data_IF_514132030608
#
_entry.id   IF_514132030608
#
_cell.length_a   1.000
_cell.length_b   1.000
_cell.length_c   1.000
_cell.angle_alpha   90.00
_cell.angle_beta   90.00
_cell.angle_gamma   90.00
#
_symmetry.space_group_name_H-M   'P 1'
#
loop_
_entity.id
_entity.type
_entity.pdbx_description
1 polymer ?
#
# COMPACT_ATOMS: atom_id res chain seq x y z
N UNK A 1 20.49 -2.58 0.82
CA UNK A 1 20.40 -2.81 -0.33
C UNK A 1 21.14 -2.72 -1.09
N UNK A 2 21.19 -3.37 -2.36
CA UNK A 2 22.40 -3.18 -3.37
C UNK A 2 22.27 -2.35 -4.81
N UNK A 3 23.04 -1.44 -5.17
CA UNK A 3 22.49 -1.25 -6.75
C UNK A 3 23.72 -1.64 -7.65
N UNK A 4 23.14 -1.98 -8.42
CA UNK A 4 23.68 -3.01 -9.39
C UNK A 4 24.02 -2.32 -10.81
N UNK A 5 25.50 -2.76 -11.15
CA UNK A 5 25.71 -2.09 -12.58
C UNK A 5 24.74 -2.58 -13.66
N UNK A 6 25.64 -2.18 -14.89
CA UNK A 6 25.01 -2.60 -16.14
C UNK A 6 25.38 -4.39 -15.89
N UNK A 7 26.11 -4.72 -15.96
CA UNK A 7 27.01 -5.90 -15.42
C UNK A 7 26.67 -6.97 -14.66
N UNK A 8 25.39 -6.55 -13.57
CA UNK A 8 24.41 -6.79 -12.78
C UNK A 8 25.64 -6.93 -11.51
N UNK A 9 26.57 -6.19 -11.24
CA UNK A 9 27.39 -6.65 -9.77
C UNK A 9 27.04 -5.42 -8.68
N UNK A 10 27.16 -5.64 -7.80
CA UNK A 10 26.84 -5.04 -6.66
C UNK A 10 28.17 -3.67 -6.38
N UNK A 11 28.57 -3.02 -7.15
CA UNK A 11 29.07 -1.75 -6.99
C UNK A 11 29.26 -1.41 -5.26
N UNK A 12 27.70 -1.10 -4.57
CA UNK A 12 28.00 -0.51 -3.83
C UNK A 12 26.96 -0.92 -3.29
N UNK A 13 26.89 -1.07 -1.41
CA UNK A 13 26.07 -1.28 -0.76
C UNK A 13 25.31 -0.33 -0.27
N UNK A 14 24.11 0.03 0.32
CA UNK A 14 23.37 0.85 0.71
C UNK A 14 22.62 0.54 2.08
N UNK A 15 22.58 1.20 2.79
CA UNK A 15 21.63 0.24 4.39
C UNK A 15 20.64 1.53 4.34
N UNK A 16 19.48 1.08 5.27
CA UNK A 16 18.66 1.92 5.09
C UNK A 16 18.08 1.47 6.65
N UNK A 17 17.78 2.47 7.66
CA UNK A 17 17.10 1.89 8.85
C UNK A 17 15.42 1.21 8.79
N UNK A 18 15.42 0.67 8.14
CA UNK A 18 13.64 -0.05 7.86
C UNK A 18 13.50 -1.12 8.28
N UNK A 19 12.51 -1.81 9.34
CA UNK A 19 12.88 -3.10 9.55
C UNK A 19 12.23 -3.50 8.22
N UNK A 20 11.34 -3.64 7.29
CA UNK A 20 11.27 -4.12 6.22
C UNK A 20 10.52 -3.21 5.13
N UNK A 21 11.45 -3.17 3.46
CA UNK A 21 11.04 -2.44 2.58
C UNK A 21 9.63 -3.53 1.88
N UNK A 22 8.82 -2.80 1.70
CA UNK A 22 7.40 -3.55 1.50
C UNK A 22 7.10 -3.41 0.00
N UNK A 23 7.86 -2.20 -0.79
CA UNK A 23 7.78 -1.79 -2.17
C UNK A 23 9.02 -1.26 -2.58
N UNK A 24 9.26 -1.14 -4.01
CA UNK A 24 10.28 -0.50 -4.72
C UNK A 24 10.02 -0.31 -5.85
N UNK A 25 10.60 1.10 -6.50
CA UNK A 25 10.50 1.70 -7.87
C UNK A 25 11.97 2.77 -8.42
N UNK A 26 11.70 3.34 -9.17
CA UNK A 26 12.38 4.21 -9.41
C UNK A 26 11.42 5.63 -9.97
N UNK A 27 12.12 7.02 -10.13
CA UNK A 27 11.54 8.21 -10.55
C UNK A 27 13.21 8.76 -11.04
N UNK A 28 13.22 8.88 -12.53
CA UNK A 28 14.51 9.47 -12.82
C UNK A 28 15.62 8.71 -12.64
N UNK A 29 16.60 8.97 -12.57
CA UNK A 29 17.80 8.51 -11.33
C UNK A 29 17.61 8.21 -10.14
N UNK A 30 16.40 8.08 -9.40
CA UNK A 30 16.45 8.03 -7.96
C UNK A 30 15.92 6.15 -8.04
N UNK A 31 16.28 5.71 -7.26
CA UNK A 31 15.56 4.25 -6.65
C UNK A 31 14.53 4.99 -5.29
N UNK A 32 13.70 4.40 -5.12
CA UNK A 32 12.93 4.59 -4.21
C UNK A 32 12.39 3.55 -3.65
N UNK A 33 12.60 3.43 -2.16
CA UNK A 33 11.60 2.15 -1.38
C UNK A 33 11.48 2.59 -0.47
N UNK A 34 10.14 1.57 -0.45
CA UNK A 34 9.10 2.17 0.77
C UNK A 34 8.77 0.83 1.72
N UNK A 35 8.09 1.23 3.07
CA UNK A 35 8.09 0.16 4.39
C UNK A 35 6.83 1.00 4.97
N UNK A 36 6.55 0.21 5.90
CA UNK A 36 5.54 0.89 6.77
C UNK A 36 5.73 0.92 8.55
N UNK A 37 5.54 1.84 8.90
CA UNK A 37 6.45 1.95 10.81
C UNK A 37 5.19 2.88 11.49
N UNK A 38 5.80 3.13 12.61
CA UNK A 38 5.36 4.14 13.44
C UNK A 38 5.42 5.54 13.06
N UNK A 39 4.29 6.51 12.78
CA UNK A 39 4.29 7.91 12.59
C UNK A 39 4.27 8.47 14.29
N UNK A 40 4.87 9.61 14.32
CA UNK A 40 5.00 10.82 15.85
C UNK A 40 3.54 11.19 16.03
N UNK A 41 2.55 10.62 15.42
CA UNK A 41 1.22 11.01 16.25
C UNK A 41 0.46 9.83 16.75
N UNK A 42 0.32 10.23 18.34
CA UNK A 42 -0.53 9.14 19.16
C UNK A 42 -1.83 9.85 19.65
N UNK A 43 -2.69 8.36 20.19
CA UNK A 43 -3.49 8.79 21.05
C UNK A 43 -3.47 7.90 22.15
N UNK A 44 -2.99 8.64 23.55
CA UNK A 44 -2.37 7.73 24.64
C UNK A 44 -1.35 6.52 24.08
N UNK A 45 -1.22 5.12 24.12
CA UNK A 45 -0.73 4.23 23.75
C UNK A 45 -0.81 3.93 22.39
N UNK A 46 -1.73 4.60 21.68
CA UNK A 46 -1.88 4.10 20.32
C UNK A 46 -1.44 4.81 19.64
N UNK A 47 -0.09 4.55 18.60
CA UNK A 47 0.36 4.83 17.42
C UNK A 47 -0.25 5.08 16.65
N UNK A 48 0.15 5.59 15.39
CA UNK A 48 -0.74 5.88 14.40
C UNK A 48 0.81 5.46 13.04
N UNK A 49 -0.09 4.55 12.14
CA UNK A 49 1.27 3.78 11.60
C UNK A 49 1.57 4.94 10.26
N UNK A 50 2.73 4.92 9.76
CA UNK A 50 3.06 5.66 8.48
C UNK A 50 3.64 4.79 7.52
N UNK A 51 3.45 5.42 6.34
CA UNK A 51 4.49 4.95 5.07
C UNK A 51 5.39 5.92 5.11
N UNK A 52 6.68 4.64 5.13
CA UNK A 52 8.48 5.34 5.09
C UNK A 52 8.71 5.48 3.49
N UNK A 53 9.23 6.28 3.52
CA UNK A 53 10.08 6.26 1.86
C UNK A 53 11.80 6.75 2.41
N UNK A 54 12.46 5.92 1.38
CA UNK A 54 13.71 6.08 1.09
C UNK A 54 13.98 6.69 -0.20
N UNK A 55 14.52 7.74 -0.75
CA UNK A 55 15.38 8.14 -2.06
C UNK A 55 16.54 8.24 -2.18
N UNK A 56 16.62 7.42 -2.76
CA UNK A 56 18.40 7.45 -3.01
C UNK A 56 18.69 8.05 -4.69
N UNK A 57 19.52 9.13 -4.45
CA UNK A 57 19.89 9.37 -5.97
C UNK A 57 21.17 8.35 -6.47
N UNK A 58 20.72 7.42 -7.42
CA UNK A 58 21.68 6.69 -7.90
C UNK A 58 23.02 7.52 -8.97
N UNK A 59 23.28 8.73 -8.76
CA UNK A 59 24.05 9.46 -9.65
C UNK A 59 25.14 9.46 -8.43
N UNK A 60 24.67 10.36 -7.42
CA UNK A 60 25.51 10.71 -6.59
C UNK A 60 25.65 9.80 -5.07
N UNK A 61 24.55 9.12 -4.67
CA UNK A 61 24.74 8.13 -3.91
C UNK A 61 24.00 9.02 -2.76
N UNK A 62 23.51 10.31 -2.70
CA UNK A 62 22.85 10.77 -1.47
C UNK A 62 21.43 10.17 -1.16
N UNK A 63 20.82 10.36 -0.27
CA UNK A 63 19.97 9.67 0.24
C UNK A 63 18.93 10.83 1.02
N UNK A 64 18.03 10.83 0.60
CA UNK A 64 16.56 11.36 1.99
C UNK A 64 16.04 10.64 1.77
N UNK A 65 14.81 11.17 2.88
CA UNK A 65 13.55 10.30 3.51
C UNK A 65 12.40 10.97 3.66
N UNK A 66 11.23 10.42 3.35
CA UNK A 66 9.85 11.21 4.39
C UNK A 66 9.18 10.13 4.55
N UNK A 67 8.14 10.62 5.35
CA UNK A 67 6.88 9.79 5.99
C UNK A 67 5.86 10.50 6.00
N UNK A 68 4.76 9.82 5.43
CA UNK A 68 3.55 10.22 5.69
C UNK A 68 2.48 9.26 6.07
N UNK A 69 1.47 9.55 7.02
CA UNK A 69 0.37 9.50 7.50
C UNK A 69 -0.24 8.19 6.65
N UNK A 70 -0.05 6.50 7.03
CA UNK A 70 -0.96 5.53 6.78
C UNK A 70 -2.65 5.54 7.16
N UNK A 71 -2.69 5.96 7.79
CA UNK A 71 -4.20 6.10 8.36
C UNK A 71 -5.38 6.87 7.62
N UNK A 72 -5.99 6.28 7.75
CA UNK A 72 -7.32 7.29 7.02
C UNK A 72 -6.49 7.55 5.42
N UNK A 73 -5.75 7.02 4.67
CA UNK A 73 -5.13 7.66 3.35
C UNK A 73 -5.92 7.84 2.60
N UNK A 74 -7.24 6.80 2.00
CA UNK A 74 -8.21 6.56 1.44
C UNK A 74 -9.37 7.46 1.58
N UNK A 75 -9.23 8.24 2.93
CA UNK A 75 -10.57 8.43 3.23
C UNK A 75 -11.91 7.74 4.14
N UNK A 76 -11.60 6.23 4.14
CA UNK A 76 -12.27 5.66 4.61
C UNK A 76 -11.54 4.40 5.90
N UNK A 77 -11.45 5.49 6.66
CA UNK A 77 -10.79 4.73 7.87
C UNK A 77 -9.65 3.96 7.94
N UNK A 78 -9.08 3.62 6.71
CA UNK A 78 -8.09 2.44 7.35
C UNK A 78 -7.14 2.51 7.12
N UNK A 79 -5.64 1.95 7.53
CA UNK A 79 -4.47 2.01 6.87
C UNK A 79 -4.14 1.64 5.98
N UNK A 80 -3.29 2.07 5.09
CA UNK A 80 -2.90 1.44 4.03
C UNK A 80 -1.67 1.23 4.00
N UNK A 81 -1.25 0.11 2.78
CA UNK A 81 0.34 0.07 2.21
C UNK A 81 0.45 -0.15 1.21
N UNK A 82 1.47 0.38 0.33
CA UNK A 82 1.82 0.53 -1.09
C UNK A 82 2.30 -1.09 -1.43
N UNK A 83 1.60 -1.22 -2.56
CA UNK A 83 1.89 -2.17 -3.56
C UNK A 83 1.98 -1.98 -5.07
N UNK A 84 3.94 -1.79 -5.33
CA UNK A 84 4.25 -1.51 -6.63
C UNK A 84 4.56 0.36 -6.52
N UNK A 85 5.66 0.79 -7.41
CA UNK A 85 5.78 1.70 -8.15
C UNK A 85 6.27 2.03 -9.28
N UNK A 86 5.45 2.88 -9.71
CA UNK A 86 5.39 2.98 -11.58
C UNK A 86 5.63 4.18 -11.51
N UNK A 87 7.18 4.51 -12.72
CA UNK A 87 7.41 6.05 -13.41
C UNK A 87 6.52 5.80 -14.75
N UNK A 88 5.17 6.73 -15.02
CA UNK A 88 5.01 6.55 -16.22
C UNK A 88 4.43 8.00 -16.68
N UNK A 89 4.47 8.49 -18.33
CA UNK A 89 3.66 9.86 -18.35
C UNK A 89 4.78 10.92 -17.70
N UNK A 90 5.21 10.68 -16.99
CA UNK A 90 5.86 12.18 -16.02
C UNK A 90 5.46 12.10 -14.42
N UNK A 91 4.67 10.96 -14.11
CA UNK A 91 3.91 10.68 -12.59
C UNK A 91 4.34 9.72 -12.03
N UNK A 92 4.39 9.07 -10.90
CA UNK A 92 4.55 8.33 -10.17
C UNK A 92 3.14 7.36 -9.74
N UNK A 93 2.98 6.19 -10.06
CA UNK A 93 1.77 5.57 -9.81
C UNK A 93 1.96 4.85 -8.71
N UNK A 94 1.03 3.91 -7.80
CA UNK A 94 1.16 3.04 -6.71
C UNK A 94 -0.28 2.65 -6.56
N UNK A 95 -0.14 1.27 -6.46
CA UNK A 95 -1.51 0.72 -5.83
C UNK A 95 -1.39 0.72 -4.27
N UNK A 96 -2.42 1.36 -3.93
CA UNK A 96 -3.21 1.70 -2.48
C UNK A 96 -3.99 0.41 -1.92
N UNK A 97 -3.47 -0.58 -0.82
CA UNK A 97 -3.69 -1.41 -0.33
C UNK A 97 -4.63 -1.01 1.23
N UNK A 98 -5.94 -1.18 1.13
CA UNK A 98 -6.15 -1.01 2.77
C UNK A 98 -5.97 -2.12 3.29
N UNK A 99 -5.38 -1.78 4.81
CA UNK A 99 -5.12 -2.59 5.76
C UNK A 99 -5.74 -2.91 6.79
N UNK A 100 -7.29 -2.20 6.64
CA UNK A 100 -7.92 -2.45 7.90
C UNK A 100 -7.72 -1.32 8.90
N UNK A 101 -8.04 -1.19 10.32
CA UNK A 101 -8.22 -0.14 11.06
C UNK A 101 -7.31 -0.64 12.49
N UNK A 102 -6.22 0.33 13.00
CA UNK A 102 -5.45 0.56 13.80
C UNK A 102 -6.51 0.82 15.32
N UNK A 103 -6.28 0.72 16.61
CA UNK A 103 -6.59 1.52 17.63
C UNK A 103 -7.04 2.54 17.25
N UNK A 104 -5.77 3.50 16.82
CA UNK A 104 -5.59 4.70 16.77
C UNK A 104 -6.56 5.58 15.56
N UNK A 105 -6.82 4.54 14.68
CA UNK A 105 -7.29 4.36 13.57
C UNK A 105 -9.33 4.55 13.83
N UNK A 106 -9.61 3.53 14.65
CA UNK A 106 -11.40 2.90 15.60
C UNK A 106 -11.24 4.53 16.44
N UNK A 107 -10.13 4.60 17.54
CA UNK A 107 -10.60 6.16 18.07
C UNK A 107 -10.81 7.25 17.48
N UNK A 108 -10.07 7.60 16.37
CA UNK A 108 -9.70 8.69 15.37
C UNK A 108 -11.34 9.07 14.67
N UNK A 109 -11.60 7.31 13.94
CA UNK A 109 -12.61 7.06 12.38
C UNK A 109 -13.68 6.70 13.48
N UNK A 110 -14.68 6.11 14.55
CA UNK A 110 -15.65 5.48 14.72
C UNK A 110 -16.66 5.32 13.76
N UNK A 111 -16.94 6.61 13.19
CA UNK A 111 -17.90 6.31 12.02
C UNK A 111 -17.20 5.61 10.55
N UNK A 112 -16.37 5.34 10.43
CA UNK A 112 -15.95 4.93 9.28
C UNK A 112 -15.68 3.02 10.00
N UNK A 113 -15.85 2.53 10.87
CA UNK A 113 -16.16 1.46 10.96
C UNK A 113 -17.48 0.79 10.63
N UNK A 114 -17.65 -0.37 9.62
CA UNK A 114 -18.97 -0.73 8.80
C UNK A 114 -19.58 -1.39 9.64
N UNK A 115 -19.22 -2.32 10.18
CA UNK A 115 -19.30 -3.07 11.43
C UNK A 115 -18.37 -3.52 12.64
N UNK A 116 -19.71 -2.66 13.85
CA UNK A 116 -18.66 -3.59 14.96
C UNK A 116 -18.29 -4.68 15.65
N UNK A 117 -18.76 -5.78 14.44
CA UNK A 117 -18.44 -7.01 15.43
C UNK A 117 -16.95 -7.65 14.47
N UNK A 118 -16.22 -6.58 13.55
CA UNK A 118 -15.07 -6.85 13.19
C UNK A 118 -14.25 -6.62 13.80
N UNK A 119 -14.23 -5.86 15.11
CA UNK A 119 -13.37 -5.29 16.00
C UNK A 119 -12.98 -6.36 16.57
N UNK A 120 -11.49 -7.10 17.07
CA UNK A 120 -11.15 -8.04 17.76
C UNK A 120 -10.77 -7.48 19.01
N UNK A 121 -11.22 -8.62 20.01
CA UNK A 121 -11.65 -8.09 21.64
C UNK A 121 -10.56 -8.98 22.25
N UNK A 122 -9.86 -10.00 21.73
CA UNK A 122 -8.05 -10.54 21.89
C UNK A 122 -7.13 -11.02 20.95
N UNK A 123 -6.26 -10.63 21.35
CA UNK A 123 -5.11 -10.79 20.02
C UNK A 123 -5.24 -12.40 20.06
N UNK A 124 -4.16 -12.57 18.55
CA UNK A 124 -4.53 -13.60 17.88
C UNK A 124 -3.73 -13.57 16.36
N UNK A 125 -4.27 -14.84 15.38
CA UNK A 125 -3.15 -14.85 14.39
C UNK A 125 -1.87 -15.48 14.67
N UNK A 126 -1.31 -15.84 13.38
CA UNK A 126 0.23 -16.12 13.66
C UNK A 126 0.54 -15.20 12.80
N UNK A 127 2.25 -15.41 12.77
CA UNK A 127 3.48 -14.42 11.82
C UNK A 127 2.45 -13.07 10.99
N UNK A 128 2.76 -13.41 10.06
CA UNK A 128 2.19 -11.99 8.81
C UNK A 128 0.81 -11.67 9.39
N UNK A 129 0.12 -12.79 9.86
CA UNK A 129 -1.07 -12.61 10.35
C UNK A 129 -1.68 -12.23 11.34
N UNK A 130 -0.78 -12.07 12.59
CA UNK A 130 -0.90 -11.90 13.77
C UNK A 130 -2.03 -10.20 13.89
N UNK A 131 -2.81 -10.11 14.83
CA UNK A 131 -3.68 -8.69 15.19
C UNK A 131 -3.39 -8.99 16.76
N UNK A 132 -3.71 -7.82 17.12
CA UNK A 132 -4.38 -7.55 18.68
C UNK A 132 -5.46 -7.35 18.71
N UNK A 133 -5.76 -7.25 19.95
CA UNK A 133 -7.15 -6.95 20.59
C UNK A 133 -7.66 -4.94 20.37
N UNK A 134 -8.82 -5.17 19.64
CA UNK A 134 -9.35 -3.40 19.40
C UNK A 134 -8.91 -3.24 18.10
N UNK A 135 -8.31 -3.86 17.00
CA UNK A 135 -8.46 -3.49 15.67
C UNK A 135 -9.28 -4.07 14.63
N UNK A 136 -9.24 -3.83 13.42
CA UNK A 136 -9.81 -4.44 12.43
C UNK A 136 -8.93 -4.88 11.55
N UNK A 137 -8.28 -6.21 11.89
CA UNK A 137 -7.23 -7.05 11.29
C UNK A 137 -7.14 -7.11 9.61
N UNK A 138 -7.99 -7.08 8.87
CA UNK A 138 -8.26 -7.14 7.43
C UNK A 138 -9.03 -5.71 6.69
N UNK A 139 -8.93 -5.91 5.78
CA UNK A 139 -9.94 -4.50 4.90
C UNK A 139 -11.29 -4.83 5.52
N UNK A 140 -12.17 -3.92 5.38
CA UNK A 140 -13.45 -3.72 5.05
C UNK A 140 -14.01 -3.74 3.85
N UNK A 141 -13.22 -3.73 2.50
CA UNK A 141 -13.11 -3.25 1.31
C UNK A 141 -12.43 -3.83 0.51
N UNK A 142 -12.85 -5.33 0.34
CA UNK A 142 -12.22 -6.63 -0.68
C UNK A 142 -12.81 -6.24 -1.67
N UNK A 143 -13.54 -5.74 -2.27
CA UNK A 143 -13.71 -5.15 -3.76
C UNK A 143 -13.84 -3.86 -4.30
N UNK A 144 -13.03 -3.61 -4.25
CA UNK A 144 -12.16 -2.02 -4.43
C UNK A 144 -11.03 -2.44 -4.46
N UNK A 145 -10.39 -1.27 -5.38
CA UNK A 145 -9.07 -1.32 -5.91
C UNK A 145 -8.71 0.39 -6.08
N UNK A 146 -7.24 0.69 -5.56
CA UNK A 146 -6.95 2.36 -5.35
C UNK A 146 -5.80 2.66 -5.96
N UNK A 147 -5.18 3.25 -7.03
CA UNK A 147 -4.18 3.55 -7.21
C UNK A 147 -3.83 5.12 -6.47
N UNK A 148 -2.92 5.32 -5.88
CA UNK A 148 -2.75 6.51 -6.28
C UNK A 148 -1.62 7.36 -7.27
N UNK A 149 -1.64 8.43 -7.44
CA UNK A 149 -1.20 9.25 -8.74
C UNK A 149 -0.97 10.67 -8.24
N UNK A 150 0.50 10.68 -8.31
CA UNK A 150 1.43 11.56 -8.08
C UNK A 150 2.30 12.61 -8.94
N UNK A 151 2.06 13.64 -9.42
CA UNK A 151 2.72 14.22 -10.36
C UNK A 151 4.00 14.87 -10.15
N UNK A 152 4.42 14.39 -8.68
CA UNK A 152 5.67 14.72 -8.47
C UNK A 152 6.47 13.62 -8.44
N UNK A 153 8.03 14.23 -7.67
CA UNK A 153 9.31 13.01 -7.56
C UNK A 153 9.56 12.43 -6.30
N UNK A 154 8.62 12.56 -5.49
CA UNK A 154 7.90 12.46 -3.82
C UNK A 154 6.86 11.79 -4.06
N UNK A 155 6.76 11.42 -2.79
CA UNK A 155 5.27 10.54 -2.16
C UNK A 155 4.50 11.79 -0.58
N UNK A 156 5.30 12.69 -0.26
CA UNK A 156 4.51 13.80 0.21
C UNK A 156 3.87 14.87 -0.06
N UNK A 157 3.33 14.68 -1.35
CA UNK A 157 2.35 15.63 -1.92
C UNK A 157 0.76 14.95 -1.53
N UNK A 158 -0.55 15.46 -1.95
CA UNK A 158 -1.59 14.80 -1.92
C UNK A 158 -1.83 14.44 -3.28
N UNK A 159 -2.32 13.04 -3.82
CA UNK A 159 -2.07 12.58 -4.56
C UNK A 159 -4.00 12.17 -5.25
N UNK A 160 -3.94 11.89 -6.29
CA UNK A 160 -5.21 11.90 -6.60
C UNK A 160 -5.35 10.53 -6.84
N UNK A 161 -6.97 10.47 -6.22
CA UNK A 161 -6.73 8.44 -6.18
C UNK A 161 -7.90 8.16 -7.10
N UNK A 162 -7.56 7.27 -7.98
CA UNK A 162 -8.09 6.36 -9.15
C UNK A 162 -8.67 5.07 -8.02
N UNK A 163 -10.27 5.14 -7.96
CA UNK A 163 -11.31 3.68 -7.13
C UNK A 163 -11.59 2.98 -8.60
N UNK A 164 -11.72 1.75 -8.26
CA UNK A 164 -12.82 1.31 -9.01
C UNK A 164 -12.99 -0.21 -8.11
N UNK A 165 -14.87 -0.22 -8.41
CA UNK A 165 -15.03 -1.65 -8.25
C UNK A 165 -15.48 -2.78 -8.79
N UNK A 166 -15.05 -2.18 -9.59
CA UNK A 166 -14.45 -3.86 -10.84
C UNK A 166 -13.58 -4.47 -11.03
N UNK A 167 -12.63 -4.62 -10.08
CA UNK A 167 -11.75 -5.38 -9.41
C UNK A 167 -12.00 -5.42 -8.19
N UNK A 168 -11.49 -6.34 -7.55
CA UNK A 168 -10.20 -6.45 -6.01
C UNK A 168 -9.48 -5.59 -5.80
N UNK A 169 -8.62 -5.80 -4.29
CA UNK A 169 -7.50 -4.51 -4.26
C UNK A 169 -6.45 -5.64 -4.80
N UNK A 170 -6.06 -4.26 -5.85
CA UNK A 170 -4.76 -4.76 -6.40
C UNK A 170 -3.62 -4.82 -5.77
N UNK A 171 -2.88 -6.05 -5.20
CA UNK A 171 -2.67 -6.70 -4.75
C UNK A 171 -2.33 -8.45 -5.42
N UNK A 172 -0.63 -8.79 -5.48
CA UNK A 172 -0.61 -10.19 -5.97
C UNK A 172 -0.84 -11.25 -4.91
N UNK A 173 -1.14 -10.89 -3.89
CA UNK A 173 -1.06 -11.90 -2.69
C UNK A 173 -1.99 -11.40 -1.67
N UNK A 174 -3.07 -11.80 -0.68
CA UNK A 174 -3.15 -11.20 0.56
C UNK A 174 -2.87 -10.31 0.97
N UNK A 175 -3.18 -8.86 1.27
CA UNK A 175 -2.35 -8.48 1.36
C UNK A 175 -0.49 -8.20 1.13
N UNK A 176 -0.31 -8.55 -0.30
CA UNK A 176 1.13 -8.87 -0.30
C UNK A 176 1.41 -7.28 -1.18
N UNK A 177 2.47 -7.00 -0.84
CA UNK A 177 3.55 -6.08 -1.08
C UNK A 177 4.18 -6.54 -2.06
N UNK A 178 4.88 -7.82 -2.22
CA UNK A 178 5.89 -9.01 -2.60
C UNK A 178 5.25 -8.67 -4.34
N UNK A 179 4.48 -8.78 -4.82
CA UNK A 179 4.08 -8.91 -5.84
C UNK A 179 3.20 -7.63 -6.52
N UNK A 180 4.35 -6.69 -7.64
CA UNK A 180 3.68 -5.76 -8.24
C UNK A 180 2.59 -6.39 -9.46
N UNK A 181 1.36 -5.33 -9.13
CA UNK A 181 0.15 -5.90 -9.91
C UNK A 181 -0.36 -4.28 -10.93
N UNK A 182 0.34 -3.73 -11.05
CA UNK A 182 0.46 -2.58 -11.75
C UNK A 182 1.60 -2.51 -12.85
N UNK A 183 1.38 -1.76 -14.27
CA UNK A 183 2.38 -2.22 -15.19
C UNK A 183 1.69 -1.04 -16.16
N UNK A 184 2.74 -0.51 -16.71
CA UNK A 184 2.93 0.87 -17.87
C UNK A 184 2.90 0.11 -18.85
N UNK A 185 1.93 0.42 -19.65
CA UNK A 185 2.18 -0.12 -21.74
C UNK A 185 2.99 0.70 -22.22
N UNK A 186 3.84 0.40 -22.97
CA UNK A 186 4.84 1.58 -23.82
C UNK A 186 3.59 2.81 -24.46
N UNK A 187 2.55 2.26 -24.88
CA UNK A 187 1.52 3.20 -25.33
C UNK A 187 1.16 4.48 -23.48
N UNK A 188 1.65 4.02 -22.78
CA UNK A 188 1.11 5.44 -21.49
C UNK A 188 0.61 4.33 -21.17
N UNK A 189 -0.49 4.19 -21.35
CA UNK A 189 -1.60 3.23 -20.24
C UNK A 189 -0.95 2.33 -19.05
N UNK A 190 -1.65 2.32 -18.18
CA UNK A 190 -1.64 1.82 -17.05
C UNK A 190 -2.77 0.40 -16.34
N UNK A 191 -2.09 -0.52 -16.08
CA UNK A 191 -2.67 -2.21 -16.55
C UNK A 191 -2.80 -2.13 -15.02
N UNK A 192 -3.97 -2.46 -14.13
CA UNK A 192 -3.71 -2.90 -12.78
C UNK A 192 -4.77 -3.94 -12.73
N UNK A 193 -3.89 -5.31 -11.99
CA UNK A 193 -4.25 -6.23 -11.94
C UNK A 193 -4.89 -6.84 -10.64
N UNK A 194 -6.30 -7.68 -10.34
CA UNK A 194 -6.35 -7.96 -9.31
C UNK A 194 -6.38 -10.06 -9.11
N UNK A 195 -6.06 -10.50 -8.40
CA UNK A 195 -6.54 -12.11 -8.61
C UNK A 195 -7.56 -12.51 -8.17
N UNK A 196 -8.94 -11.47 -7.49
CA UNK A 196 -9.97 -11.51 -7.28
C UNK A 196 -10.52 -12.73 -6.59
N UNK A 197 -11.35 -13.46 -6.79
CA UNK A 197 -12.08 -14.64 -6.00
C UNK A 197 -12.78 -14.19 -4.61
N UNK A 198 -13.32 -14.62 -3.72
CA UNK A 198 -13.68 -14.93 -2.74
C UNK A 198 -12.76 -14.48 -1.55
N UNK A 199 -12.10 -13.89 -1.66
CA UNK A 199 -11.18 -13.95 -0.74
C UNK A 199 -11.39 -13.51 1.06
N UNK A 200 -10.67 -14.75 1.79
CA UNK A 200 -11.02 -14.31 3.25
C UNK A 200 -9.91 -13.66 3.69
N UNK A 201 -9.72 -12.64 4.18
CA UNK A 201 -8.25 -11.91 5.27
C UNK A 201 -8.11 -12.28 6.06
N UNK A 202 -8.99 -13.43 6.90
CA UNK A 202 -8.29 -13.60 7.83
C UNK A 202 -7.98 -15.31 8.26
N UNK A 203 -6.76 -15.57 8.72
CA UNK A 203 -6.55 -16.76 8.86
C UNK A 203 -7.25 -17.65 10.35
N UNK A 204 -7.98 -16.81 10.96
CA UNK A 204 -8.67 -17.22 12.50
C UNK A 204 -9.99 -17.66 12.16
N UNK A 205 -10.58 -18.53 12.45
CA UNK A 205 -11.69 -19.04 12.35
C UNK A 205 -12.51 -18.20 13.50
N UNK A 206 -11.94 -17.79 14.61
CA UNK A 206 -12.77 -17.06 15.82
C UNK A 206 -12.90 -15.62 15.05
N UNK A 207 -12.64 -14.97 14.19
CA UNK A 207 -13.27 -13.75 13.32
C UNK A 207 -13.83 -13.52 12.86
N UNK A 208 -14.97 -13.02 12.59
CA UNK A 208 -15.43 -12.22 11.47
C UNK A 208 -14.82 -12.23 10.31
N UNK A 209 -15.52 -12.76 8.99
CA UNK A 209 -14.52 -12.72 8.22
C UNK A 209 -15.24 -12.14 6.97
N UNK A 210 -14.81 -10.85 6.26
CA UNK A 210 -14.66 -10.23 4.86
C UNK A 210 -14.38 -10.90 3.79
N UNK A 211 -15.46 -11.55 3.06
CA UNK A 211 -14.82 -11.86 1.86
C UNK A 211 -15.05 -11.26 0.41
N UNK A 212 -14.38 -11.06 -0.43
CA UNK A 212 -14.50 -10.48 -1.81
C UNK A 212 -15.23 -11.09 -2.33
N UNK A 213 -15.92 -10.93 -3.06
CA UNK A 213 -17.18 -11.47 -4.32
C UNK A 213 -16.47 -11.19 -5.72
N UNK A 214 -15.63 -10.59 -6.56
CA UNK A 214 -15.61 -10.07 -7.59
C UNK A 214 -14.29 -11.06 -8.27
N UNK A 215 -14.40 -11.53 -9.12
CA UNK A 215 -13.73 -12.65 -10.11
C UNK A 215 -11.99 -11.83 -10.47
N UNK A 216 -11.35 -12.37 -10.34
CA UNK A 216 -9.56 -11.75 -11.25
C UNK A 216 -10.29 -11.25 -12.56
N UNK A 217 -9.20 -9.98 -12.80
CA UNK A 217 -9.60 -9.12 -13.42
C UNK A 217 -8.06 -8.09 -13.65
N UNK A 218 -8.52 -7.43 -14.77
CA UNK A 218 -7.55 -6.19 -15.47
C UNK A 218 -8.70 -4.97 -15.62
N UNK A 219 -7.71 -3.83 -14.96
CA UNK A 219 -8.54 -2.63 -15.58
C UNK A 219 -7.53 -1.92 -15.94
N UNK A 220 -7.92 -0.83 -16.81
CA UNK A 220 -6.69 0.40 -17.32
C UNK A 220 -7.17 1.73 -16.87
N UNK A 221 -5.92 2.54 -16.68
CA UNK A 221 -6.24 4.12 -16.44
C UNK A 221 -5.06 4.12 -17.75
N UNK A 222 -5.93 4.83 -18.89
CA UNK A 222 -5.47 5.55 -19.78
C UNK A 222 -4.69 6.58 -19.59
N UNK A 223 -3.72 6.84 -20.63
CA UNK A 223 -2.39 7.52 -20.87
C UNK A 223 -3.22 9.29 -20.53
N UNK A 224 -3.09 10.37 -19.63
CA UNK A 224 -3.11 11.04 -19.37
C UNK A 224 -4.30 11.84 -18.88
N UNK A 225 -5.37 10.18 -18.43
CA UNK A 225 -6.30 9.90 -17.49
C UNK A 225 -6.31 9.78 -15.67
N UNK A 226 -6.99 10.26 -14.68
CA UNK A 226 -7.21 9.77 -13.08
C UNK A 226 -8.17 8.80 -13.14
N UNK A 227 -8.67 8.07 -14.06
CA UNK A 227 -10.05 7.45 -13.86
C UNK A 227 -9.50 6.13 -14.17
N UNK A 228 -10.43 5.17 -14.02
CA UNK A 228 -10.23 3.56 -14.67
C UNK A 228 -11.47 3.84 -15.70
N UNK A 229 -11.20 2.89 -17.08
CA UNK A 229 -12.06 2.46 -17.90
C UNK A 229 -12.59 1.49 -18.16
#
# INVERSE_FOLDING_TARGET
SYYLNEAGQPPKKYTYEYNRITTYGTWGDYVITASTGDSTEKDGDDVAQALLFNYLDATTGSQSESAVLAENFLGNGEKVTFAGIVEANGKLYTSVVPMGMSRYGIKKRPDKVTDPELITTKDGGSGSGSYTSGVIPSTQYPDKAYIAIYSGDNFEETPVIAETDKIGFASGRMRSQYYQTIWAADNGDLYVFSPGYGRTFTSSDELKKVTGKLPSGVVRIKKGETTFD
#
